data_IF_240315093434
#
_entry.id   IF_240315093434
#
_cell.length_a   1.000
_cell.length_b   1.000
_cell.length_c   1.000
_cell.angle_alpha   90.00
_cell.angle_beta   90.00
_cell.angle_gamma   90.00
#
_symmetry.space_group_name_H-M   'P 1'
#
loop_
_entity.id
_entity.type
_entity.pdbx_description
1 polymer ?
#
# COMPACT_ATOMS: atom_id res chain seq x y z
N UNK A 1 14.84 7.89 9.09
CA UNK A 1 14.23 9.09 8.73
C UNK A 1 13.05 8.26 8.38
N UNK A 2 11.66 8.97 8.40
CA UNK A 2 10.28 8.28 8.00
C UNK A 2 9.84 8.86 6.56
N UNK A 3 10.07 7.11 5.67
CA UNK A 3 10.12 7.39 4.27
C UNK A 3 8.71 7.88 3.98
N UNK A 4 8.53 8.40 2.61
CA UNK A 4 6.57 8.54 1.79
C UNK A 4 7.00 7.80 1.04
N UNK A 5 7.97 6.85 0.21
CA UNK A 5 7.97 6.48 -0.71
C UNK A 5 8.76 4.94 -0.57
N UNK A 6 8.28 3.48 -1.03
CA UNK A 6 8.90 2.37 -0.90
C UNK A 6 8.81 1.76 -2.05
N UNK A 7 9.99 0.95 -2.43
CA UNK A 7 9.92 -0.22 -3.44
C UNK A 7 10.26 -1.39 -2.99
N UNK A 8 9.19 -2.10 -3.39
CA UNK A 8 8.84 -3.67 -2.85
C UNK A 8 9.30 -4.51 -4.11
N UNK A 9 10.14 -4.93 -4.27
CA UNK A 9 10.63 -6.51 -5.22
C UNK A 9 9.46 -7.27 -5.43
N UNK A 10 8.99 -7.74 -6.33
CA UNK A 10 8.01 -8.87 -6.79
C UNK A 10 9.03 -10.12 -7.05
N UNK A 11 8.10 -10.95 -7.07
CA UNK A 11 8.87 -12.12 -7.54
C UNK A 11 8.09 -12.65 -9.17
N UNK A 12 9.73 -13.34 -9.75
CA UNK A 12 9.30 -13.66 -11.25
C UNK A 12 8.04 -14.44 -11.18
N UNK A 13 7.55 -14.82 -12.50
CA UNK A 13 6.50 -15.40 -12.89
C UNK A 13 5.25 -15.64 -11.86
N UNK A 14 4.65 -14.76 -11.07
CA UNK A 14 3.70 -14.52 -10.17
C UNK A 14 2.90 -13.79 -10.21
N UNK A 15 1.46 -14.28 -10.53
CA UNK A 15 0.48 -13.11 -10.10
C UNK A 15 0.37 -12.34 -9.12
N UNK A 16 0.35 -10.85 -8.81
CA UNK A 16 0.50 -10.72 -7.67
C UNK A 16 -1.12 -9.67 -7.45
N UNK A 17 -1.40 -10.19 -6.18
CA UNK A 17 -2.37 -9.54 -5.77
C UNK A 17 -2.37 -8.06 -5.28
N UNK A 18 -3.34 -7.24 -5.15
CA UNK A 18 -2.95 -5.82 -4.74
C UNK A 18 -4.36 -5.62 -3.96
N UNK A 19 -4.83 -5.20 -2.68
CA UNK A 19 -5.64 -4.98 -1.74
C UNK A 19 -5.76 -3.39 -1.22
N UNK A 20 -6.29 -2.53 -1.10
CA UNK A 20 -5.86 -1.24 -0.75
C UNK A 20 -7.00 -1.14 0.38
N UNK A 21 -6.51 -0.85 1.30
CA UNK A 21 -7.44 -0.28 2.69
C UNK A 21 -7.35 1.13 2.80
N UNK A 22 -7.87 1.56 4.11
CA UNK A 22 -8.07 3.29 4.24
C UNK A 22 -8.70 2.92 5.72
N UNK A 23 -8.33 3.53 6.51
CA UNK A 23 -8.77 4.10 7.92
C UNK A 23 -8.82 5.55 8.11
N UNK A 24 -9.56 6.24 8.15
CA UNK A 24 -9.73 7.71 8.38
C UNK A 24 -11.06 8.26 8.91
N UNK A 25 -11.05 8.60 10.28
CA UNK A 25 -12.76 9.82 10.77
C UNK A 25 -12.68 10.47 9.39
N UNK A 26 -12.34 11.33 9.07
CA UNK A 26 -12.04 12.54 8.81
C UNK A 26 -11.85 12.54 7.00
N UNK A 27 -10.62 12.25 6.90
CA UNK A 27 -9.50 12.85 6.05
C UNK A 27 -9.83 12.04 5.06
N UNK A 28 -9.49 13.01 3.69
CA UNK A 28 -8.92 11.85 2.50
C UNK A 28 -7.91 11.09 2.60
N UNK A 29 -8.22 10.19 1.96
CA UNK A 29 -6.75 9.26 2.31
C UNK A 29 -6.39 8.33 0.76
N UNK A 30 -5.08 8.25 0.46
CA UNK A 30 -4.75 8.14 -0.67
C UNK A 30 -3.98 6.90 -0.81
N UNK A 31 -3.98 5.82 -1.47
CA UNK A 31 -2.84 4.80 -2.18
C UNK A 31 -2.40 5.00 -3.74
N UNK A 32 -0.89 4.90 -3.98
CA UNK A 32 -0.85 4.96 -4.89
C UNK A 32 0.49 4.08 -5.76
N UNK A 33 0.30 3.52 -6.74
CA UNK A 33 1.45 2.59 -6.86
C UNK A 33 1.62 2.42 -8.17
N UNK A 34 2.88 2.46 -8.83
CA UNK A 34 3.42 2.28 -9.90
C UNK A 34 4.07 0.69 -10.32
N UNK A 35 3.12 0.04 -11.38
CA UNK A 35 4.22 -1.09 -11.69
C UNK A 35 4.77 -1.31 -12.15
N UNK A 36 5.64 -2.38 -12.36
CA UNK A 36 7.20 -2.46 -13.43
C UNK A 36 7.03 -2.15 -14.59
N UNK A 37 5.68 -2.15 -15.47
CA UNK A 37 5.63 -1.55 -16.68
C UNK A 37 5.13 -0.33 -16.86
N UNK A 38 5.42 0.87 -15.68
CA UNK A 38 5.02 1.74 -15.88
C UNK A 38 3.58 2.28 -15.69
N UNK A 39 2.94 1.34 -15.01
CA UNK A 39 1.10 1.66 -14.68
C UNK A 39 1.43 2.16 -13.59
N UNK A 40 0.49 3.12 -13.93
CA UNK A 40 0.56 4.29 -12.12
C UNK A 40 -1.16 3.57 -11.92
N UNK A 41 -1.35 3.83 -10.75
CA UNK A 41 -2.77 3.29 -10.07
C UNK A 41 -2.72 4.02 -8.96
N UNK A 42 -4.24 4.88 -8.88
CA UNK A 42 -4.30 5.63 -7.46
C UNK A 42 -5.77 5.07 -7.19
N UNK A 43 -5.72 4.33 -5.69
CA UNK A 43 -7.31 4.60 -5.00
C UNK A 43 -7.23 5.40 -4.08
N UNK A 44 -8.29 6.03 -3.73
CA UNK A 44 -8.85 7.21 -2.57
C UNK A 44 -10.27 6.76 -1.75
N UNK A 45 -10.27 6.66 -0.22
CA UNK A 45 -10.78 6.89 0.36
C UNK A 45 -11.26 8.42 0.68
N UNK A 46 -12.57 8.91 0.61
CA UNK A 46 -13.17 10.11 1.80
C UNK A 46 -14.06 9.79 2.48
N UNK A 47 -14.18 10.83 3.21
CA UNK A 47 -15.24 10.71 4.61
C UNK A 47 -14.99 9.70 5.45
N UNK A 48 -15.99 9.17 6.51
CA UNK A 48 -15.32 8.28 7.22
C UNK A 48 -15.31 7.05 7.05
N UNK A 49 -14.29 6.61 7.12
CA UNK A 49 -13.83 5.09 6.52
C UNK A 49 -12.71 4.12 7.67
N UNK A 50 -13.49 2.77 7.92
CA UNK A 50 -12.93 2.57 9.40
C UNK A 50 -12.76 0.60 8.13
N UNK A 51 -11.63 0.87 7.78
CA UNK A 51 -11.04 -0.97 7.50
C UNK A 51 -12.02 -0.79 6.34
N UNK A 52 -12.61 0.37 4.88
CA UNK A 52 -12.54 0.02 3.83
C UNK A 52 -11.62 -0.31 2.86
N UNK A 53 -12.36 -0.77 1.85
CA UNK A 53 -11.64 -1.16 0.56
C UNK A 53 -11.82 -0.26 -0.11
N UNK A 54 -11.03 -0.13 -0.79
CA UNK A 54 -10.36 1.49 -1.88
C UNK A 54 -10.81 0.77 -3.33
N UNK A 55 -10.08 -0.27 -3.75
CA UNK A 55 -10.00 -1.03 -4.62
C UNK A 55 -8.60 -2.26 -4.48
N UNK A 56 -8.99 -3.27 -5.72
CA UNK A 56 -8.19 -4.70 -5.85
C UNK A 56 -7.89 -4.36 -7.07
N UNK A 57 -6.73 -5.19 -7.16
CA UNK A 57 -5.92 -5.67 -8.64
C UNK A 57 -5.15 -6.19 -8.50
N UNK A 58 -4.98 -6.81 -10.07
CA UNK A 58 -3.94 -8.32 -10.21
C UNK A 58 -3.33 -7.34 -10.98
N UNK A 59 -1.55 -7.76 -11.01
CA UNK A 59 -0.78 -7.67 -11.41
C UNK A 59 0.31 -8.63 -12.17
N UNK A 60 1.27 -8.25 -12.99
CA UNK A 60 2.09 -9.29 -13.67
C UNK A 60 1.47 -10.16 -14.11
N UNK A 61 2.02 -11.61 -14.44
CA UNK A 61 3.44 -12.38 -14.01
C UNK A 61 4.26 -11.59 -15.15
N UNK A 62 5.05 -11.07 -13.74
CA UNK A 62 6.28 -10.77 -14.91
C UNK A 62 7.77 -11.76 -14.85
N UNK A 63 8.65 -11.53 -16.49
CA UNK A 63 9.34 -12.62 -16.69
C UNK A 63 11.16 -12.24 -15.67
N UNK A 64 11.29 -10.70 -15.03
CA UNK A 64 12.45 -10.85 -14.71
C UNK A 64 12.57 -10.38 -13.13
N UNK A 65 13.00 -11.58 -12.66
CA UNK A 65 13.70 -10.98 -10.97
C UNK A 65 13.60 -9.76 -10.23
N UNK A 66 13.18 -9.28 -9.29
CA UNK A 66 13.59 -8.01 -9.02
C UNK A 66 12.55 -6.93 -9.78
N UNK A 67 11.42 -7.21 -10.16
CA UNK A 67 10.84 -6.20 -10.67
C UNK A 67 10.22 -5.18 -9.24
N UNK A 68 10.32 -3.93 -9.80
CA UNK A 68 9.84 -3.18 -8.03
C UNK A 68 8.64 -3.10 -8.43
N UNK A 69 7.40 -2.41 -7.46
CA UNK A 69 6.58 -1.91 -7.17
C UNK A 69 7.19 -0.93 -6.07
N UNK A 70 6.81 0.47 -6.86
CA UNK A 70 6.36 1.19 -5.74
C UNK A 70 5.71 2.14 -5.97
N UNK A 71 5.41 2.14 -4.28
CA UNK A 71 4.55 2.64 -3.53
C UNK A 71 4.31 4.46 -2.79
N UNK A 72 3.13 4.93 -2.79
CA UNK A 72 3.46 5.75 -2.15
C UNK A 72 1.87 6.14 -1.72
N UNK A 73 1.57 6.92 -0.29
CA UNK A 73 0.87 7.43 0.41
C UNK A 73 0.33 8.42 0.84
N UNK A 74 -0.95 9.02 0.79
CA UNK A 74 -0.85 10.27 1.31
C UNK A 74 -2.50 10.75 1.65
N UNK A 75 -2.37 11.69 2.51
CA UNK A 75 -3.37 12.38 3.35
C UNK A 75 -4.09 13.56 3.18
N UNK A 76 -5.47 14.00 2.77
CA UNK A 76 -5.87 15.50 2.94
C UNK A 76 -6.78 15.82 3.91
N UNK A 77 -5.76 16.79 4.48
CA UNK A 77 -6.34 16.87 6.06
C UNK A 77 -7.09 18.44 5.58
N UNK A 78 -7.71 18.87 4.58
CA UNK A 78 -8.60 19.81 3.93
C UNK A 78 -7.75 20.41 3.07
N UNK A 79 -6.34 20.59 2.70
CA UNK A 79 -5.41 21.54 1.96
C UNK A 79 -4.99 20.58 0.85
N UNK A 80 -5.51 19.30 -0.22
CA UNK A 80 -5.21 18.97 -0.99
C UNK A 80 -3.93 17.86 0.12
N UNK A 81 -3.64 16.70 -0.89
CA UNK A 81 -2.97 15.39 -0.09
C UNK A 81 -1.67 15.90 -0.48
N UNK A 82 -1.10 15.35 0.76
CA UNK A 82 0.17 15.58 1.56
C UNK A 82 0.70 14.16 1.83
N UNK A 83 2.22 14.10 1.13
CA UNK A 83 2.73 12.47 1.50
C UNK A 83 2.54 11.92 3.36
N UNK A 84 2.10 10.67 3.15
CA UNK A 84 2.37 9.61 4.59
C UNK A 84 3.47 9.51 4.62
N UNK A 85 3.65 9.37 5.83
CA UNK A 85 4.92 8.21 6.16
C UNK A 85 4.85 6.90 6.13
N UNK A 86 5.43 6.20 5.33
CA UNK A 86 5.03 4.64 5.27
C UNK A 86 6.05 4.12 5.77
N UNK A 87 5.85 2.66 6.24
CA UNK A 87 6.49 1.56 6.09
C UNK A 87 5.71 0.23 6.11
N UNK A 88 6.73 -0.49 5.42
CA UNK A 88 6.11 -2.08 4.86
C UNK A 88 6.96 -3.29 5.77
N UNK A 89 6.18 -4.13 6.20
CA UNK A 89 6.73 -5.31 6.60
C UNK A 89 6.23 -6.26 5.62
N UNK A 90 7.15 -7.93 5.58
CA UNK A 90 7.05 -8.89 4.33
C UNK A 90 6.60 -9.81 5.72
N UNK A 91 6.03 -10.51 5.11
CA UNK A 91 5.22 -11.81 5.44
C UNK A 91 5.01 -12.97 4.97
N UNK A 92 5.62 -14.55 5.47
CA UNK A 92 5.82 -15.49 4.70
C UNK A 92 4.85 -16.53 5.24
N UNK A 93 3.43 -17.27 4.90
CA UNK A 93 2.67 -18.00 5.51
C UNK A 93 2.62 -19.36 4.59
N UNK A 94 2.36 -20.39 4.94
CA UNK A 94 1.88 -21.48 3.74
C UNK A 94 1.35 -21.37 3.27
N UNK A 95 1.90 -21.13 1.94
CA UNK A 95 1.15 -21.16 0.75
C UNK A 95 0.84 -19.75 0.38
N UNK A 96 1.16 -18.78 1.06
CA UNK A 96 1.51 -17.26 0.86
C UNK A 96 2.19 -16.55 1.13
N UNK A 97 2.61 -15.83 0.06
CA UNK A 97 4.04 -14.26 0.75
C UNK A 97 3.54 -12.76 0.40
N UNK A 98 3.86 -11.78 0.96
CA UNK A 98 3.40 -10.62 0.54
C UNK A 98 4.56 -9.57 1.31
N UNK A 99 3.86 -8.31 1.45
CA UNK A 99 3.84 -7.39 2.24
C UNK A 99 2.77 -6.74 2.77
N UNK A 100 2.88 -6.17 3.96
CA UNK A 100 1.73 -5.46 4.34
C UNK A 100 2.39 -4.09 4.45
N UNK A 101 1.75 -3.41 3.32
CA UNK A 101 2.40 -1.38 3.53
C UNK A 101 1.20 -0.91 4.21
N UNK A 102 1.87 0.19 5.33
CA UNK A 102 1.20 0.94 5.75
C UNK A 102 1.68 2.20 6.02
N UNK A 103 0.13 3.07 5.94
CA UNK A 103 0.51 5.19 5.75
C UNK A 103 0.08 5.31 7.09
N UNK A 104 0.64 6.29 7.75
CA UNK A 104 0.69 7.25 8.49
C UNK A 104 0.38 8.23 8.47
N UNK A 105 -0.39 9.28 8.82
CA UNK A 105 -0.70 10.97 8.69
C UNK A 105 -0.32 11.55 10.17
N UNK A 106 -0.08 12.47 9.53
CA UNK A 106 0.38 13.45 10.95
C UNK A 106 -1.00 13.25 12.74
N UNK A 107 -2.04 12.60 11.89
CA UNK A 107 -2.21 12.57 13.55
C UNK A 107 -2.29 11.22 14.12
N UNK A 108 -0.98 11.53 14.56
CA UNK A 108 -0.28 10.58 15.98
C UNK A 108 -1.73 9.85 17.24
N UNK A 109 -2.25 8.73 16.84
CA UNK A 109 -2.92 8.04 18.06
C UNK A 109 -2.28 8.18 19.29
N UNK A 110 -2.97 8.12 20.50
CA UNK A 110 -2.96 8.35 21.79
C UNK A 110 -1.24 7.36 22.45
N UNK A 111 -1.13 6.41 21.32
CA UNK A 111 -0.48 5.75 21.43
C UNK A 111 1.05 5.32 20.89
N UNK A 112 1.07 6.41 19.97
CA UNK A 112 2.08 6.78 19.14
C UNK A 112 1.46 6.25 17.34
N UNK A 113 2.39 6.37 16.64
CA UNK A 113 2.23 6.08 15.17
C UNK A 113 2.39 4.34 14.85
N UNK A 114 0.55 4.55 14.31
CA UNK A 114 0.22 3.14 14.11
C UNK A 114 0.31 2.59 12.99
N UNK A 115 0.44 3.17 11.56
CA UNK A 115 0.41 3.08 10.35
C UNK A 115 -0.12 2.65 9.23
N UNK A 116 -2.04 2.83 10.01
CA UNK A 116 -2.85 2.17 9.64
C UNK A 116 -3.96 3.46 8.91
N UNK A 117 -3.62 4.23 8.66
CA UNK A 117 -4.45 5.30 7.81
C UNK A 117 -5.00 4.90 6.49
N UNK A 118 -3.99 4.28 5.91
CA UNK A 118 -3.74 3.70 4.61
C UNK A 118 -2.90 2.24 4.43
N UNK A 119 -3.48 1.02 4.44
CA UNK A 119 -2.86 -0.16 4.02
C UNK A 119 -2.86 -0.86 2.52
N UNK A 120 -1.81 -1.25 1.96
CA UNK A 120 -2.04 -1.66 0.82
C UNK A 120 -1.20 -3.28 1.18
N UNK A 121 -2.20 -4.42 0.83
CA UNK A 121 -1.71 -5.49 0.83
C UNK A 121 -1.14 -6.13 -0.20
N UNK A 122 0.55 -6.29 -0.54
CA UNK A 122 0.64 -6.99 -2.18
C UNK A 122 1.45 -8.44 -1.66
N UNK A 123 0.30 -8.96 -2.37
CA UNK A 123 0.35 -10.60 -2.10
C UNK A 123 0.21 -11.59 -3.70
N UNK A 124 1.36 -12.79 -3.10
CA UNK A 124 1.11 -13.96 -4.14
C UNK A 124 1.37 -15.19 -3.64
N UNK A 125 0.78 -16.54 -4.22
CA UNK A 125 0.92 -17.67 -3.85
C UNK A 125 2.36 -18.27 -3.56
N UNK A 126 3.02 -18.47 -2.39
CA UNK A 126 4.27 -19.18 -2.20
C UNK A 126 4.24 -20.67 -2.32
N UNK A 127 5.11 -20.75 -3.48
CA UNK A 127 5.56 -21.66 -4.15
C UNK A 127 4.96 -22.50 -5.29
N UNK A 128 4.31 -21.42 -6.35
CA UNK A 128 4.21 -21.41 -7.57
C UNK A 128 5.71 -21.73 -8.57
#
# INVERSE_FOLDING_TARGET
MAETKIQIPLPANSTIRLTGITNSGWWGQQITFETPDGKQIQWTGTGAQNNQVVGQTEIGPYTAPEQMLTVTMANDPGNGYQPSQIQADSFNTDGLSGYVVGGQDSGGRPSGDAYWNTILLVYWAYGY
#
